data_IF_436742489071
#
_entry.id   IF_436742489071
#
_cell.length_a   1.000
_cell.length_b   1.000
_cell.length_c   1.000
_cell.angle_alpha   90.00
_cell.angle_beta   90.00
_cell.angle_gamma   90.00
#
_symmetry.space_group_name_H-M   'P 1'
#
loop_
_entity.id
_entity.type
_entity.pdbx_description
1 polymer ?
#
# COMPACT_ATOMS: atom_id res chain seq x y z
N UNK A 1 -37.86 -28.03 -14.62
CA UNK A 1 -36.52 -28.36 -15.31
C UNK A 1 -35.76 -27.04 -15.71
N UNK A 2 -34.59 -26.70 -15.27
CA UNK A 2 -33.15 -26.14 -15.36
C UNK A 2 -33.00 -26.74 -16.75
N UNK A 3 -32.54 -25.73 -17.48
CA UNK A 3 -31.41 -26.15 -18.75
C UNK A 3 -30.83 -24.91 -18.62
N UNK A 4 -29.12 -25.69 -18.51
CA UNK A 4 -27.96 -25.07 -18.60
C UNK A 4 -27.35 -25.01 -18.93
N UNK A 5 -25.99 -23.53 -19.03
CA UNK A 5 -25.33 -23.42 -19.77
C UNK A 5 -25.05 -22.73 -21.48
N UNK A 6 -25.15 -21.45 -21.12
CA UNK A 6 -23.79 -21.33 -22.30
C UNK A 6 -23.34 -19.83 -21.42
N UNK A 7 -22.75 -19.43 -20.47
CA UNK A 7 -21.72 -18.76 -20.10
C UNK A 7 -20.24 -18.85 -20.31
N UNK A 8 -19.34 -18.05 -21.78
CA UNK A 8 -18.29 -17.70 -21.98
C UNK A 8 -17.82 -17.44 -20.69
N UNK A 9 -17.01 -17.91 -20.20
CA UNK A 9 -15.81 -17.07 -19.18
C UNK A 9 -14.54 -17.10 -19.90
N UNK A 10 -14.33 -15.52 -20.46
CA UNK A 10 -13.01 -15.39 -20.65
C UNK A 10 -12.03 -14.92 -19.98
N UNK A 11 -11.33 -16.19 -19.20
CA UNK A 11 -9.68 -16.47 -18.67
C UNK A 11 -9.02 -15.65 -19.18
N UNK A 12 -9.16 -14.04 -19.11
CA UNK A 12 -7.46 -13.68 -19.63
C UNK A 12 -6.39 -13.71 -18.38
N UNK A 13 -5.59 -14.58 -17.92
CA UNK A 13 -4.60 -14.81 -17.46
C UNK A 13 -3.28 -14.06 -18.29
N UNK A 14 -3.29 -12.79 -17.36
CA UNK A 14 -1.92 -12.35 -18.16
C UNK A 14 -0.86 -13.27 -17.71
N UNK A 15 -0.40 -14.12 -18.39
CA UNK A 15 0.96 -15.08 -18.63
C UNK A 15 2.07 -13.92 -18.14
N UNK A 16 2.36 -13.28 -17.69
CA UNK A 16 3.68 -12.65 -17.53
C UNK A 16 5.11 -13.63 -18.07
N UNK A 17 5.74 -13.37 -18.99
CA UNK A 17 6.77 -14.21 -19.46
C UNK A 17 7.92 -14.43 -17.76
N UNK A 18 8.52 -15.89 -17.61
CA UNK A 18 9.34 -16.03 -16.81
C UNK A 18 10.20 -15.79 -17.28
N UNK A 19 11.10 -14.40 -16.96
CA UNK A 19 12.57 -13.97 -17.35
C UNK A 19 12.54 -12.52 -17.42
N UNK A 20 11.57 -11.93 -17.14
CA UNK A 20 11.73 -10.32 -16.89
C UNK A 20 12.90 -10.00 -15.98
N UNK A 21 14.11 -10.13 -15.76
CA UNK A 21 14.70 -9.83 -15.15
C UNK A 21 14.56 -8.08 -14.96
N UNK A 22 13.98 -7.54 -13.49
CA UNK A 22 14.26 -6.28 -13.63
C UNK A 22 14.99 -5.25 -14.03
N UNK A 23 15.64 -4.96 -14.98
CA UNK A 23 16.50 -4.09 -15.39
C UNK A 23 15.93 -3.06 -15.04
N UNK A 24 16.28 -2.02 -14.45
CA UNK A 24 15.34 -0.71 -13.85
C UNK A 24 15.28 -0.06 -14.93
N UNK A 25 14.25 0.79 -15.22
CA UNK A 25 14.38 1.68 -16.32
C UNK A 25 15.16 2.49 -16.38
N UNK A 26 15.71 2.59 -17.51
CA UNK A 26 17.20 3.68 -17.60
C UNK A 26 17.35 5.24 -17.46
N UNK A 27 18.04 5.52 -15.55
CA UNK A 27 18.32 6.59 -15.31
C UNK A 27 17.50 6.21 -14.01
N UNK A 28 16.63 5.57 -13.16
CA UNK A 28 16.29 5.14 -12.21
C UNK A 28 17.15 5.49 -11.11
N UNK A 29 17.49 5.69 -9.90
CA UNK A 29 18.54 6.04 -8.82
C UNK A 29 18.67 4.76 -8.67
N UNK A 30 19.60 4.29 -8.17
CA UNK A 30 20.48 3.10 -7.35
C UNK A 30 19.73 2.88 -6.10
N UNK A 31 19.23 2.41 -5.51
CA UNK A 31 19.10 2.07 -4.21
C UNK A 31 20.20 1.56 -3.28
N UNK A 32 19.85 2.07 -1.85
CA UNK A 32 21.22 1.23 -1.17
C UNK A 32 20.02 0.23 -0.39
N UNK A 33 20.54 -1.27 -0.94
CA UNK A 33 19.51 -2.61 0.01
C UNK A 33 20.12 -2.72 1.15
N UNK A 34 19.26 -2.67 2.08
CA UNK A 34 19.93 -3.14 3.33
C UNK A 34 18.60 -4.38 4.03
N UNK A 35 19.22 -5.41 4.67
CA UNK A 35 18.66 -6.28 5.54
C UNK A 35 17.75 -5.65 6.91
N UNK A 36 16.80 -5.98 7.13
CA UNK A 36 15.81 -5.73 8.37
C UNK A 36 15.12 -6.94 9.46
N UNK A 37 16.06 -8.15 8.83
CA UNK A 37 15.93 -9.50 9.42
C UNK A 37 15.05 -10.74 8.88
N UNK A 38 13.94 -9.90 8.67
CA UNK A 38 12.89 -10.64 7.60
C UNK A 38 12.86 -11.13 6.52
N UNK A 39 13.51 -10.47 5.40
CA UNK A 39 13.41 -9.42 4.45
C UNK A 39 14.62 -8.67 4.21
N UNK A 40 14.46 -7.68 3.18
CA UNK A 40 15.36 -6.93 2.72
C UNK A 40 14.32 -5.55 2.45
N UNK A 41 14.85 -4.17 2.03
CA UNK A 41 14.44 -3.13 1.80
C UNK A 41 15.47 -1.81 0.85
N UNK A 42 14.98 -1.13 0.28
CA UNK A 42 15.89 -0.34 -0.87
C UNK A 42 15.35 0.93 -0.39
N UNK A 43 16.43 1.68 -0.14
CA UNK A 43 16.23 3.21 -0.05
C UNK A 43 16.88 4.02 -0.79
N UNK A 44 16.05 5.26 -1.14
CA UNK A 44 16.37 5.66 -2.25
C UNK A 44 16.67 7.14 -1.74
N UNK A 45 17.69 7.90 -1.97
CA UNK A 45 17.85 9.01 -1.59
C UNK A 45 18.31 10.30 -2.00
N UNK A 46 18.21 11.38 -2.37
CA UNK A 46 19.24 12.80 -3.05
C UNK A 46 20.48 12.30 -2.82
N UNK A 47 21.13 12.81 -3.57
CA UNK A 47 22.68 13.10 -3.25
C UNK A 47 22.54 14.24 -2.40
N UNK A 48 22.98 14.23 -1.04
CA UNK A 48 23.58 14.94 0.16
C UNK A 48 21.77 15.70 1.06
N UNK A 49 21.14 14.28 0.65
CA UNK A 49 20.33 14.19 1.73
C UNK A 49 20.28 14.45 2.62
N UNK A 50 19.62 15.51 3.38
CA UNK A 50 19.66 15.71 5.00
C UNK A 50 17.98 16.26 5.98
N UNK A 51 17.66 15.61 6.90
CA UNK A 51 16.19 15.85 7.05
C UNK A 51 15.22 15.75 5.57
N UNK A 52 15.22 14.87 5.30
CA UNK A 52 13.82 15.14 4.04
C UNK A 52 13.16 14.06 4.75
N UNK A 53 11.39 13.98 4.62
CA UNK A 53 10.52 13.68 4.55
C UNK A 53 10.63 12.08 3.87
N UNK A 54 9.88 11.27 4.64
CA UNK A 54 10.08 9.70 4.25
C UNK A 54 9.04 9.42 3.44
N UNK A 55 8.62 8.64 2.74
CA UNK A 55 7.84 7.69 1.50
C UNK A 55 8.06 6.42 1.86
N UNK A 56 7.47 5.36 3.32
CA UNK A 56 7.81 4.09 3.20
C UNK A 56 6.59 3.28 2.87
N UNK A 57 7.09 2.83 1.25
CA UNK A 57 5.97 2.02 0.47
C UNK A 57 6.35 0.38 0.84
N UNK A 58 4.99 -0.25 0.89
CA UNK A 58 4.67 -1.56 0.52
C UNK A 58 3.75 -1.39 -0.54
N UNK A 59 4.70 -2.83 -1.31
CA UNK A 59 4.37 -3.16 -2.77
C UNK A 59 2.93 -3.84 -2.82
N UNK A 60 2.15 -4.23 -4.03
CA UNK A 60 1.04 -4.85 -3.58
C UNK A 60 1.53 -6.34 -4.50
N UNK A 61 0.63 -7.12 -4.91
CA UNK A 61 0.58 -8.46 -4.93
C UNK A 61 0.03 -9.63 -4.74
N UNK A 62 -1.37 -9.43 -3.89
CA UNK A 62 -2.12 -10.35 -3.78
C UNK A 62 -1.50 -10.99 -2.35
N UNK A 63 -0.94 -10.36 -1.45
CA UNK A 63 -0.04 -11.29 -0.49
C UNK A 63 1.26 -12.40 -0.91
N UNK A 64 0.73 -12.81 -1.98
CA UNK A 64 1.48 -13.84 -2.32
C UNK A 64 2.51 -13.69 -3.32
N UNK A 65 2.76 -12.39 -4.10
CA UNK A 65 3.33 -12.00 -5.20
C UNK A 65 4.26 -10.99 -4.67
N UNK A 66 5.38 -9.94 -5.53
CA UNK A 66 5.72 -9.18 -5.54
C UNK A 66 7.19 -8.75 -5.23
N UNK A 67 7.64 -7.03 -5.54
CA UNK A 67 9.17 -7.34 -4.54
C UNK A 67 9.30 -5.92 -4.77
N UNK A 68 10.11 -5.68 -4.00
CA UNK A 68 10.49 -4.02 -3.46
C UNK A 68 11.09 -3.18 -5.05
N UNK A 69 11.46 -3.89 -6.05
CA UNK A 69 11.63 -3.09 -6.88
C UNK A 69 10.23 -3.08 -8.00
N UNK A 70 9.76 -3.30 -7.30
CA UNK A 70 8.14 -3.32 -8.36
C UNK A 70 7.59 -1.70 -7.90
N UNK A 71 8.26 -0.37 -8.06
CA UNK A 71 7.87 0.62 -8.08
C UNK A 71 7.54 1.54 -8.94
N UNK A 72 7.91 1.81 -10.26
CA UNK A 72 7.52 2.25 -11.28
C UNK A 72 8.30 3.54 -11.04
N UNK A 73 7.58 4.58 -11.48
CA UNK A 73 8.34 6.37 -11.26
C UNK A 73 8.32 6.60 -9.98
N UNK A 74 7.91 6.15 -9.16
CA UNK A 74 7.87 6.58 -7.82
C UNK A 74 9.32 7.49 -6.77
N UNK A 75 10.44 6.58 -7.61
CA UNK A 75 11.59 6.90 -6.67
C UNK A 75 12.37 8.30 -7.61
N UNK A 76 12.06 8.52 -9.12
CA UNK A 76 12.40 9.67 -9.51
C UNK A 76 11.64 10.59 -9.28
N UNK A 77 10.06 10.71 -9.29
CA UNK A 77 9.59 11.55 -9.00
C UNK A 77 9.71 12.03 -7.74
N UNK A 78 9.85 10.90 -6.50
CA UNK A 78 9.85 11.82 -4.75
C UNK A 78 10.74 12.49 -4.56
N UNK A 79 11.86 11.52 -4.88
CA UNK A 79 13.33 12.28 -4.93
C UNK A 79 13.54 14.01 -5.12
N UNK A 80 13.19 13.79 -6.53
CA UNK A 80 13.00 14.86 -7.20
C UNK A 80 11.89 15.98 -6.61
N UNK A 81 11.31 15.42 -5.80
CA UNK A 81 10.56 16.52 -4.81
C UNK A 81 11.23 16.25 -3.73
N UNK A 82 11.76 16.27 -3.16
CA UNK A 82 12.74 16.31 -1.61
C UNK A 82 12.06 15.30 -0.86
N UNK A 83 11.82 14.19 -1.08
CA UNK A 83 11.69 12.81 -0.31
C UNK A 83 12.81 11.29 -0.10
N UNK A 84 13.01 11.23 0.93
CA UNK A 84 13.51 9.85 0.68
C UNK A 84 12.22 9.02 0.39
N UNK A 85 12.95 7.72 -0.43
CA UNK A 85 11.94 6.95 -0.89
C UNK A 85 12.45 5.58 -0.34
N UNK A 86 11.64 4.52 0.13
CA UNK A 86 12.00 3.76 0.69
C UNK A 86 10.78 2.52 0.48
N UNK A 87 11.69 1.14 0.01
CA UNK A 87 10.54 -0.04 -0.65
C UNK A 87 10.91 -0.83 -0.14
N UNK A 88 9.97 -1.72 0.43
CA UNK A 88 10.59 -3.31 1.13
C UNK A 88 10.00 -4.48 0.76
N UNK A 89 10.49 -5.72 0.97
CA UNK A 89 10.11 -6.77 0.69
C UNK A 89 9.45 -7.07 2.06
N UNK A 90 8.54 -8.14 2.18
CA UNK A 90 7.76 -8.92 3.04
C UNK A 90 7.71 -10.62 2.80
N UNK A 91 7.79 -11.26 3.76
CA UNK A 91 7.28 -12.58 3.57
C UNK A 91 6.12 -12.70 3.27
N UNK A 92 5.59 -13.63 2.55
CA UNK A 92 4.35 -13.54 1.85
C UNK A 92 3.48 -15.10 1.95
N UNK A 93 2.81 -15.37 1.48
CA UNK A 93 1.93 -16.84 1.30
C UNK A 93 2.52 -17.37 0.00
N UNK A 94 2.19 -18.69 0.34
CA UNK A 94 2.05 -19.59 1.66
C UNK A 94 3.20 -19.61 2.88
N UNK A 95 4.30 -19.18 2.56
CA UNK A 95 5.05 -19.46 3.84
C UNK A 95 4.72 -18.36 5.01
N UNK A 96 4.16 -17.11 4.93
CA UNK A 96 3.89 -16.44 5.93
C UNK A 96 2.42 -15.92 5.78
N UNK A 97 1.70 -16.19 6.53
CA UNK A 97 0.00 -15.35 6.79
C UNK A 97 0.18 -14.19 6.67
N UNK A 98 -1.08 -13.37 6.33
CA UNK A 98 -1.05 -12.06 6.56
C UNK A 98 -0.99 -11.17 7.90
N UNK A 99 -1.18 -11.97 8.79
CA UNK A 99 -0.75 -11.45 10.50
C UNK A 99 1.05 -11.22 10.34
N UNK A 100 1.63 -12.14 9.60
CA UNK A 100 2.80 -12.44 9.93
C UNK A 100 3.79 -11.17 8.82
N UNK A 101 2.98 -11.17 8.03
CA UNK A 101 3.05 -10.13 6.69
C UNK A 101 3.27 -8.71 7.56
N UNK A 102 1.99 -8.56 8.20
CA UNK A 102 2.32 -7.29 8.92
C UNK A 102 3.24 -7.07 9.61
N UNK A 103 3.35 -8.14 10.77
CA UNK A 103 4.15 -8.16 11.38
C UNK A 103 5.86 -7.61 10.63
N UNK A 104 5.85 -8.37 9.47
CA UNK A 104 6.93 -7.57 8.76
C UNK A 104 7.06 -6.26 8.29
N UNK A 105 6.18 -5.73 8.04
CA UNK A 105 5.85 -4.42 7.49
C UNK A 105 6.34 -3.65 8.86
N UNK A 106 5.86 -3.95 10.16
CA UNK A 106 5.81 -3.15 11.20
C UNK A 106 7.44 -3.00 11.94
N UNK A 107 8.13 -4.10 11.96
CA UNK A 107 9.74 -4.42 11.48
C UNK A 107 10.36 -3.65 10.53
N UNK A 108 9.77 -3.67 9.58
CA UNK A 108 10.83 -2.83 8.68
C UNK A 108 10.76 -1.61 8.85
N UNK A 109 9.22 -0.93 9.50
CA UNK A 109 9.08 0.36 9.73
C UNK A 109 9.76 0.73 10.69
N UNK A 110 10.15 -0.03 11.94
CA UNK A 110 10.90 -0.09 12.88
C UNK A 110 12.49 0.15 12.59
N UNK A 111 12.91 -0.59 11.94
CA UNK A 111 14.32 -0.65 10.89
C UNK A 111 14.25 1.20 10.57
N UNK A 112 13.74 1.70 9.82
CA UNK A 112 13.49 2.49 8.84
C UNK A 112 13.46 3.90 9.81
N UNK A 113 12.72 3.78 10.60
CA UNK A 113 12.98 4.90 12.26
C UNK A 113 14.15 4.49 12.87
N UNK A 114 14.59 3.75 13.23
CA UNK A 114 15.78 3.79 13.91
C UNK A 114 17.00 4.09 12.73
N UNK A 115 16.86 4.00 11.33
CA UNK A 115 18.58 4.10 10.53
C UNK A 115 18.16 4.86 9.63
N UNK A 116 17.16 5.55 9.11
CA UNK A 116 16.88 6.43 7.83
C UNK A 116 17.43 7.99 8.03
N UNK A 117 17.70 8.67 9.47
CA UNK A 117 18.80 9.59 9.34
C UNK A 117 19.92 9.44 8.65
N UNK A 118 20.41 8.57 8.59
CA UNK A 118 21.95 8.22 8.86
C UNK A 118 21.65 7.81 6.36
N UNK A 119 20.57 8.14 6.09
CA UNK A 119 20.71 8.04 4.80
C UNK A 119 19.57 9.42 4.32
N UNK A 120 19.88 10.10 4.82
CA UNK A 120 19.24 11.59 4.95
C UNK A 120 17.51 12.24 5.15
N UNK A 121 17.20 10.91 5.37
CA UNK A 121 15.60 10.89 6.02
C UNK A 121 15.46 11.22 7.22
N UNK A 122 14.43 12.15 7.79
CA UNK A 122 13.75 12.19 8.54
C UNK A 122 13.29 10.98 9.84
N UNK A 123 13.40 10.67 10.39
CA UNK A 123 12.31 9.55 11.22
C UNK A 123 11.20 9.77 12.19
N UNK A 124 11.22 11.41 12.02
CA UNK A 124 9.85 11.77 12.98
C UNK A 124 8.65 12.21 11.61
N UNK A 125 9.24 12.04 10.05
CA UNK A 125 8.32 12.40 8.92
C UNK A 125 8.35 11.46 8.52
N UNK A 126 7.89 10.31 8.39
CA UNK A 126 7.95 9.24 7.36
C UNK A 126 5.93 9.08 7.58
N UNK A 127 5.91 8.88 6.37
CA UNK A 127 4.58 8.46 5.39
C UNK A 127 4.44 7.15 5.02
N UNK A 128 3.55 6.50 5.59
CA UNK A 128 3.16 5.21 5.48
C UNK A 128 2.44 5.12 3.59
N UNK A 129 2.81 4.59 3.15
CA UNK A 129 2.32 4.33 1.60
C UNK A 129 2.38 2.60 1.26
N UNK A 130 0.84 2.33 0.62
CA UNK A 130 1.55 1.16 -0.01
C UNK A 130 0.04 0.90 -1.06
N UNK A 131 0.06 -0.12 -1.92
CA UNK A 131 -0.80 -0.71 -2.89
C UNK A 131 -1.76 -2.13 -2.92
N UNK A 132 -2.46 -1.93 -3.31
CA UNK A 132 -3.26 -3.13 -3.30
C UNK A 132 -3.05 -4.10 -1.98
N UNK A 133 -2.51 -4.99 -1.69
CA UNK A 133 -2.06 -6.06 -0.79
C UNK A 133 -1.01 -4.99 0.27
N UNK A 134 -0.54 -4.38 -0.28
CA UNK A 134 0.45 -3.62 0.83
C UNK A 134 -0.81 -2.26 1.06
N UNK A 135 -1.36 -1.84 0.40
CA UNK A 135 -2.41 -0.67 0.86
C UNK A 135 -2.87 -1.35 1.86
N UNK A 136 -3.55 -2.73 2.33
CA UNK A 136 -4.00 -3.19 3.03
C UNK A 136 -3.33 -3.64 4.16
N UNK A 137 -1.88 -3.51 3.86
CA UNK A 137 -0.71 -3.91 5.04
C UNK A 137 -0.82 -2.85 5.76
N UNK A 138 -0.14 -1.90 5.41
CA UNK A 138 -0.19 -0.71 5.77
C UNK A 138 -1.13 0.24 6.44
N UNK A 139 -2.68 -0.13 5.80
CA UNK A 139 -4.01 0.65 6.88
C UNK A 139 -4.17 -0.34 7.76
N UNK A 140 -3.84 -1.92 7.93
CA UNK A 140 -3.91 -2.82 8.89
C UNK A 140 -2.75 -2.38 10.14
N UNK A 141 -2.07 -2.39 9.85
CA UNK A 141 -0.39 -1.79 10.89
C UNK A 141 -0.63 -0.68 11.55
N UNK A 142 -0.76 0.73 10.30
CA UNK A 142 -1.26 1.87 10.87
C UNK A 142 -1.98 1.80 11.24
N UNK A 143 -3.61 1.23 11.59
CA UNK A 143 -4.88 1.31 12.72
C UNK A 143 -4.22 0.71 13.61
N UNK A 144 -3.55 -0.66 13.66
CA UNK A 144 -3.51 -0.89 15.20
C UNK A 144 -2.51 -0.84 15.62
N UNK A 145 -1.67 0.44 15.07
CA UNK A 145 -0.94 1.33 16.32
C UNK A 145 0.71 0.65 15.85
N UNK A 146 0.81 -0.22 15.04
CA UNK A 146 1.46 -1.34 14.22
C UNK A 146 3.03 -0.04 13.86
N UNK A 147 2.73 1.13 13.62
CA UNK A 147 3.29 2.24 13.12
C UNK A 147 3.81 3.20 13.96
N UNK A 148 4.20 3.32 14.98
CA UNK A 148 4.28 4.19 16.05
C UNK A 148 5.05 5.37 15.16
N UNK A 149 4.08 6.69 15.36
CA UNK A 149 4.91 8.35 14.95
C UNK A 149 4.56 8.25 13.62
N UNK A 150 3.75 6.92 12.69
CA UNK A 150 4.01 7.66 11.58
C UNK A 150 3.03 9.04 11.09
N UNK A 151 3.23 9.84 10.29
CA UNK A 151 2.89 11.28 10.22
C UNK A 151 1.76 11.25 9.35
N UNK A 152 1.33 9.96 8.30
CA UNK A 152 0.55 10.11 7.89
C UNK A 152 0.40 8.78 6.60
N UNK A 153 -0.88 8.59 5.71
CA UNK A 153 -1.22 7.02 5.34
C UNK A 153 -1.36 7.46 3.76
N UNK A 154 -1.13 6.72 2.90
CA UNK A 154 -1.56 7.09 1.52
C UNK A 154 -1.71 5.14 1.15
N UNK A 155 -3.09 4.99 1.23
CA UNK A 155 -3.61 3.82 0.97
C UNK A 155 -4.25 3.54 -0.36
N UNK A 156 -3.50 3.25 -1.06
CA UNK A 156 -3.74 3.24 -2.98
C UNK A 156 -4.25 1.73 -3.15
N UNK A 157 -5.75 2.11 -3.36
CA UNK A 157 -6.30 0.64 -3.55
C UNK A 157 -6.45 -0.66 -3.29
N UNK A 158 -7.85 -0.82 -2.31
CA UNK A 158 -7.76 -2.00 -1.59
C UNK A 158 -9.34 -2.16 -1.06
N UNK A 159 -9.53 -3.31 -1.07
CA UNK A 159 -10.74 -3.79 -0.69
C UNK A 159 -11.15 -4.46 0.57
N UNK A 160 -9.49 -4.29 0.90
CA UNK A 160 -9.84 -5.50 2.58
C UNK A 160 -10.03 -4.56 3.43
N UNK A 161 -10.68 -3.78 3.95
CA UNK A 161 -10.39 -3.07 5.58
C UNK A 161 -11.50 -3.08 6.35
N UNK A 162 -12.46 -4.19 5.98
CA UNK A 162 -13.31 -5.30 6.57
C UNK A 162 -14.03 -6.10 5.98
N UNK A 163 -13.43 -6.79 6.35
CA UNK A 163 -13.27 -8.69 5.83
C UNK A 163 -15.02 -9.10 5.91
N UNK A 164 -15.44 -9.09 6.85
CA UNK A 164 -16.87 -9.37 7.60
C UNK A 164 -17.49 -8.80 6.09
N UNK A 165 -17.45 -7.46 6.08
CA UNK A 165 -18.50 -6.54 5.23
C UNK A 165 -18.62 -6.71 4.05
N UNK A 166 -16.92 -7.35 3.53
CA UNK A 166 -16.37 -7.79 2.07
C UNK A 166 -17.14 -8.79 2.38
N UNK A 167 -17.30 -9.77 2.79
CA UNK A 167 -18.02 -11.65 2.65
C UNK A 167 -19.29 -10.98 2.28
N UNK A 168 -20.18 -10.01 3.28
CA UNK A 168 -21.34 -9.94 3.03
C UNK A 168 -21.99 -9.10 1.74
N UNK A 169 -21.59 -8.78 1.26
CA UNK A 169 -21.69 -7.68 -0.01
C UNK A 169 -21.10 -8.61 -0.82
N UNK A 170 -20.77 -10.21 -0.50
CA UNK A 170 -20.47 -10.96 -2.02
C UNK A 170 -19.18 -11.02 -2.42
N UNK A 171 -18.34 -9.46 -2.45
CA UNK A 171 -17.21 -8.79 -2.36
C UNK A 171 -15.61 -9.83 -1.83
N UNK A 172 -15.97 -11.27 -1.49
CA UNK A 172 -14.87 -11.99 -1.27
C UNK A 172 -14.82 -13.26 -2.05
N UNK A 173 -14.58 -12.75 -3.73
CA UNK A 173 -13.87 -13.84 -4.54
C UNK A 173 -12.99 -14.56 -4.39
N UNK A 174 -12.83 -14.87 -5.14
CA UNK A 174 -11.66 -16.28 -4.86
C UNK A 174 -10.02 -16.02 -4.58
N UNK A 175 -9.91 -14.55 -5.02
CA UNK A 175 -8.57 -13.81 -4.75
C UNK A 175 -8.40 -14.05 -3.34
N UNK A 176 -9.40 -13.05 -2.72
CA UNK A 176 -9.73 -12.87 -1.23
C UNK A 176 -10.03 -14.16 -0.06
N UNK A 177 -10.94 -15.10 -0.77
CA UNK A 177 -11.12 -16.22 -0.01
C UNK A 177 -9.99 -17.28 0.16
N UNK A 178 -9.25 -17.01 -1.26
CA UNK A 178 -7.90 -17.77 -1.03
C UNK A 178 -7.01 -17.30 -0.19
N UNK A 179 -6.90 -16.57 0.79
CA UNK A 179 -5.77 -15.44 1.35
C UNK A 179 -6.71 -15.05 3.11
N UNK A 180 -7.74 -15.18 2.97
CA UNK A 180 -8.39 -14.85 4.27
C UNK A 180 -9.48 -15.93 4.30
N UNK A 181 -9.53 -17.09 4.21
CA UNK A 181 -9.81 -18.62 4.19
C UNK A 181 -10.78 -18.95 5.60
N UNK A 182 -10.08 -18.15 6.83
CA UNK A 182 -10.89 -18.74 8.49
C UNK A 182 -11.45 -17.25 8.48
N UNK A 183 -12.51 -16.95 8.98
CA UNK A 183 -13.56 -15.72 9.22
C UNK A 183 -13.03 -15.61 10.35
N UNK A 184 -12.69 -16.65 11.49
CA UNK A 184 -11.99 -16.07 12.78
C UNK A 184 -11.28 -15.44 13.04
N UNK A 185 -10.06 -15.45 11.99
CA UNK A 185 -9.03 -13.85 11.65
C UNK A 185 -10.07 -12.67 10.94
N UNK A 186 -10.66 -12.93 10.90
CA UNK A 186 -11.07 -11.28 9.65
C UNK A 186 -10.93 -10.23 10.47
N UNK A 187 -11.53 -10.52 11.69
CA UNK A 187 -11.35 -9.40 12.52
C UNK A 187 -10.16 -8.60 12.63
N UNK A 188 -8.93 -9.35 13.51
CA UNK A 188 -7.73 -9.12 13.41
C UNK A 188 -6.72 -8.71 12.31
N UNK A 189 -7.36 -8.95 11.17
CA UNK A 189 -7.18 -8.68 9.93
C UNK A 189 -7.98 -7.60 9.00
N UNK A 190 -9.12 -7.16 9.38
CA UNK A 190 -9.25 -5.88 9.50
C UNK A 190 -9.19 -4.32 9.75
N UNK A 191 -8.35 -3.79 9.22
CA UNK A 191 -8.15 -2.19 9.77
C UNK A 191 -9.41 -1.43 9.56
N UNK A 192 -10.76 -1.78 9.59
CA UNK A 192 -11.57 -1.20 10.22
C UNK A 192 -12.14 -1.68 11.70
N UNK A 193 -11.47 -2.79 12.03
CA UNK A 193 -11.56 -3.37 13.70
C UNK A 193 -10.58 -2.51 14.50
N UNK A 194 -10.05 -1.78 13.80
CA UNK A 194 -9.13 -1.51 15.07
C UNK A 194 -9.35 0.35 15.04
N UNK A 195 -10.32 0.86 14.45
CA UNK A 195 -11.39 2.01 14.32
C UNK A 195 -12.02 2.38 15.52
N UNK A 196 -11.38 2.63 16.47
CA UNK A 196 -12.27 2.69 17.90
C UNK A 196 -12.38 3.93 18.46
N UNK A 197 -12.86 4.99 17.84
CA UNK A 197 -13.23 6.49 18.25
C UNK A 197 -11.73 7.01 18.59
N UNK A 198 -10.56 6.48 18.78
CA UNK A 198 -9.62 7.18 18.88
C UNK A 198 -8.75 7.76 17.68
N UNK A 199 -8.09 9.05 17.44
CA UNK A 199 -8.09 9.39 16.08
C UNK A 199 -6.49 9.20 15.19
N UNK A 200 -7.03 8.36 14.22
CA UNK A 200 -5.72 7.93 13.74
C UNK A 200 -4.73 8.78 13.13
N UNK A 201 -3.91 8.57 11.79
CA UNK A 201 -2.80 9.42 11.37
C UNK A 201 -3.84 10.07 10.00
N UNK A 202 -3.53 11.37 9.85
CA UNK A 202 -4.23 12.00 8.32
C UNK A 202 -4.20 10.82 7.06
N UNK A 203 -4.88 10.08 6.54
CA UNK A 203 -5.00 9.03 6.11
C UNK A 203 -5.67 9.79 3.90
N UNK A 204 -4.55 9.62 3.12
CA UNK A 204 -5.15 9.53 1.73
C UNK A 204 -5.64 8.49 1.77
N UNK A 205 -7.02 8.34 0.96
CA UNK A 205 -7.52 6.87 0.20
C UNK A 205 -7.45 7.18 -1.35
N UNK A 206 -7.10 6.49 -1.87
CA UNK A 206 -7.66 6.37 -3.56
C UNK A 206 -8.19 4.75 -3.88
N UNK A 207 -8.71 5.34 -4.94
CA UNK A 207 -9.61 4.01 -5.43
C UNK A 207 -10.05 3.70 -6.77
N UNK A 208 -9.44 2.97 -7.69
CA UNK A 208 -9.38 2.79 -8.95
C UNK A 208 -11.03 2.24 -9.05
N UNK A 209 -11.37 2.28 -10.44
CA UNK A 209 -12.70 1.76 -10.85
C UNK A 209 -12.95 0.28 -11.26
N UNK A 210 -12.01 -0.53 -9.95
CA UNK A 210 -11.87 -1.93 -10.32
C UNK A 210 -13.38 -2.30 -8.98
N UNK A 211 -14.12 -2.98 -9.46
CA UNK A 211 -15.66 -3.66 -8.72
C UNK A 211 -15.12 -3.83 -7.19
N UNK A 212 -16.20 -2.93 -6.47
CA UNK A 212 -16.36 -2.58 -5.36
C UNK A 212 -15.29 -1.82 -4.38
N UNK A 213 -14.55 -1.69 -5.10
CA UNK A 213 -12.85 -0.78 -4.43
C UNK A 213 -13.59 0.62 -3.80
N UNK A 214 -14.22 1.33 -4.81
CA UNK A 214 -14.97 2.87 -4.50
C UNK A 214 -15.87 2.68 -2.91
N UNK A 215 -16.65 1.25 -3.36
CA UNK A 215 -17.36 1.17 -2.08
C UNK A 215 -16.87 1.11 -0.80
N UNK A 216 -16.07 0.06 -0.93
CA UNK A 216 -15.01 -0.29 0.67
C UNK A 216 -14.30 0.74 0.91
N UNK A 217 -13.98 1.56 0.16
CA UNK A 217 -12.97 2.90 0.46
C UNK A 217 -13.83 4.21 1.12
N UNK A 218 -15.02 3.78 0.60
CA UNK A 218 -15.94 5.37 0.96
C UNK A 218 -16.51 4.86 2.31
N UNK A 219 -17.23 3.42 2.43
CA UNK A 219 -17.10 3.39 3.66
C UNK A 219 -15.97 3.39 5.14
N UNK A 220 -14.57 3.04 4.76
CA UNK A 220 -13.55 2.98 5.45
C UNK A 220 -13.48 4.76 5.55
N UNK A 221 -13.72 5.67 4.85
CA UNK A 221 -12.91 6.69 4.94
C UNK A 221 -14.15 7.41 6.07
N UNK A 222 -15.01 6.90 5.86
CA UNK A 222 -16.37 7.74 6.29
C UNK A 222 -16.04 6.98 8.09
N UNK A 223 -15.90 6.02 8.13
CA UNK A 223 -15.62 5.44 9.88
C UNK A 223 -14.32 6.03 10.48
N UNK A 224 -13.16 6.58 9.60
CA UNK A 224 -12.34 7.05 10.03
C UNK A 224 -12.39 8.84 10.11
N UNK A 225 -13.61 9.38 9.46
CA UNK A 225 -13.77 10.82 9.63
C UNK A 225 -15.03 10.41 11.00
N UNK A 226 -15.46 9.57 11.33
CA UNK A 226 -16.10 9.38 12.49
C UNK A 226 -15.52 9.73 13.75
N UNK A 227 -14.01 9.18 13.80
CA UNK A 227 -13.31 9.26 15.04
C UNK A 227 -12.67 10.79 14.86
N UNK A 228 -12.84 11.88 14.21
CA UNK A 228 -12.45 13.19 14.11
C UNK A 228 -10.92 12.86 13.18
N UNK A 229 -10.84 11.60 12.60
CA UNK A 229 -9.42 11.56 11.86
C UNK A 229 -9.17 12.41 10.39
N UNK A 230 -8.45 13.07 10.23
CA UNK A 230 -8.58 13.77 8.67
C UNK A 230 -8.28 12.75 7.68
N UNK A 231 -9.15 12.78 6.65
CA UNK A 231 -9.25 12.14 5.29
C UNK A 231 -9.06 12.86 4.03
N UNK A 232 -8.49 12.34 3.16
CA UNK A 232 -8.81 12.62 1.84
C UNK A 232 -8.80 11.36 0.93
N UNK A 233 -9.94 11.49 0.33
CA UNK A 233 -10.54 10.58 -0.93
C UNK A 233 -10.46 11.17 -1.81
N UNK A 234 -9.40 10.09 -2.70
CA UNK A 234 -9.28 10.47 -4.29
C UNK A 234 -10.30 9.68 -4.82
N UNK A 235 -11.11 10.11 -5.91
CA UNK A 235 -11.82 9.03 -7.10
C UNK A 235 -10.69 8.81 -7.86
N UNK A 236 -10.11 7.73 -8.22
CA UNK A 236 -9.99 7.03 -9.16
C UNK A 236 -10.54 6.25 -10.49
N UNK A 237 -12.01 6.83 -10.24
CA UNK A 237 -12.63 5.92 -11.52
C UNK A 237 -11.95 5.82 -13.29
N UNK A 238 -11.05 7.22 -13.30
CA UNK A 238 -10.39 7.42 -14.21
C UNK A 238 -9.34 5.75 -14.70
N UNK A 239 -9.07 5.34 -13.40
CA UNK A 239 -7.32 4.33 -13.13
C UNK A 239 -8.32 2.72 -13.43
N UNK A 240 -7.73 1.94 -14.10
CA UNK A 240 -7.25 0.31 -13.46
C UNK A 240 -6.50 -0.01 -12.37
N UNK A 241 -7.10 -0.90 -11.20
CA UNK A 241 -6.26 -1.78 -10.55
C UNK A 241 -4.89 -1.17 -10.09
N UNK A 242 -4.45 -1.89 -11.44
CA UNK A 242 -2.80 -1.34 -12.16
C UNK A 242 -2.30 -0.33 -12.34
N UNK A 243 -3.28 0.40 -12.92
CA UNK A 243 -2.63 1.84 -13.49
C UNK A 243 -2.59 3.11 -12.76
N UNK A 244 -3.53 2.55 -11.66
CA UNK A 244 -3.45 3.47 -10.73
C UNK A 244 -2.35 3.22 -9.38
N UNK A 245 -1.71 1.95 -9.93
CA UNK A 245 -0.14 2.37 -9.06
C UNK A 245 0.90 2.72 -9.96
N UNK A 246 1.17 1.71 -11.25
CA UNK A 246 1.51 1.85 -12.20
C UNK A 246 2.06 3.36 -12.96
N UNK A 247 1.00 4.23 -13.05
CA UNK A 247 1.28 5.83 -12.87
C UNK A 247 1.67 6.63 -12.62
N UNK A 248 1.69 6.38 -11.29
CA UNK A 248 2.46 7.22 -10.16
C UNK A 248 3.42 7.52 -10.28
N UNK A 249 3.49 8.62 -10.59
CA UNK A 249 5.26 9.51 -10.32
C UNK A 249 5.16 9.97 -12.23
N UNK A 250 4.19 9.15 -12.93
CA UNK A 250 4.40 9.75 -14.47
C UNK A 250 3.91 11.21 -14.78
N UNK A 251 4.17 12.16 -15.62
CA UNK A 251 4.25 13.82 -15.47
C UNK A 251 2.56 14.04 -16.08
N UNK A 252 1.76 14.70 -15.78
CA UNK A 252 0.39 14.77 -15.63
C UNK A 252 -0.95 14.16 -14.75
N UNK A 253 -0.21 12.76 -13.93
CA UNK A 253 -1.07 12.01 -13.50
C UNK A 253 -1.58 12.75 -12.28
N UNK A 254 -3.30 12.36 -12.24
CA UNK A 254 -4.26 13.36 -11.54
C UNK A 254 -3.82 12.69 -9.96
N UNK A 255 -3.85 11.61 -9.81
CA UNK A 255 -3.26 10.77 -8.75
C UNK A 255 -2.16 11.15 -7.95
N UNK A 256 -1.04 10.87 -8.59
CA UNK A 256 0.45 11.87 -7.92
C UNK A 256 0.34 13.06 -7.68
N UNK A 257 -0.30 13.96 -8.40
CA UNK A 257 -0.61 15.71 -7.73
C UNK A 257 -1.08 15.42 -6.62
N UNK A 258 -2.25 14.75 -6.47
CA UNK A 258 -3.01 14.99 -5.63
C UNK A 258 -2.08 14.30 -4.12
N UNK A 259 -1.53 13.72 -4.39
CA UNK A 259 -0.98 12.60 -3.03
C UNK A 259 0.46 13.30 -2.72
N UNK A 260 0.81 14.21 -3.65
CA UNK A 260 1.88 15.19 -3.48
C UNK A 260 1.50 16.11 -2.78
N UNK A 261 0.56 16.99 -3.18
CA UNK A 261 -0.34 18.62 -2.56
C UNK A 261 -0.59 17.68 -1.07
N UNK A 262 -1.05 16.34 -0.40
CA UNK A 262 -1.21 15.52 0.07
C UNK A 262 -0.07 15.22 1.40
N UNK A 263 1.48 15.08 0.72
CA UNK A 263 2.26 14.79 1.60
C UNK A 263 2.85 15.91 1.76
N UNK A 264 3.08 16.81 0.88
CA UNK A 264 3.72 18.28 1.21
C UNK A 264 2.98 19.11 2.40
N UNK A 265 1.27 18.91 2.28
CA UNK A 265 0.45 19.59 3.33
C UNK A 265 0.81 18.60 4.85
N UNK A 266 1.10 17.11 5.09
CA UNK A 266 1.16 16.66 6.28
C UNK A 266 2.55 17.01 7.15
N UNK A 267 4.13 16.29 6.14
CA UNK A 267 5.10 16.11 6.32
C UNK A 267 6.38 17.44 5.74
N UNK A 268 5.61 18.16 5.09
CA UNK A 268 6.45 19.56 4.43
C UNK A 268 7.41 20.59 5.52
#
# INVERSE_FOLDING_TARGET
MIDRRSFIVAALAALLPPGASAAGRPGQPEPQTLDYGPAKLDIYAPAGAKNLPVVFFVHGGAWRFGKRSQIGSKPDFLLANGFVFVSIDYRMLPEADVATQAGDVEKAYAYVRANIARHGGDPDRIVGMGHSAGCHLVALTGMRGGLPGVAALILDDTRAYDLAALSRNGGMVRAYARVFSDPKQWAALSPSSYVDGKKHPPTFIAYSRAPGRGEESKAFAERLRATGTKVTLFDGSAYTHMSINGDFGEDGDALTAAALAFLKATVA
#
